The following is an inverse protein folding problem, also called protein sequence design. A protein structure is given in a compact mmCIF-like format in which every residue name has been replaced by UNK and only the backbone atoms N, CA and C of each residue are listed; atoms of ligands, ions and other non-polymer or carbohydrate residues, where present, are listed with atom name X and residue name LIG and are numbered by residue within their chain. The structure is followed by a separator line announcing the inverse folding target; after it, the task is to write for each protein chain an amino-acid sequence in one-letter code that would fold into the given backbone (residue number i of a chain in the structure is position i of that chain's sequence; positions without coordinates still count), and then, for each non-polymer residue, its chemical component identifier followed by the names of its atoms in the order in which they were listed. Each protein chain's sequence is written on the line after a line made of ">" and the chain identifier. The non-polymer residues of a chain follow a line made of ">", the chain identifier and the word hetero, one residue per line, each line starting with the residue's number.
data_IF_067010391629
#
_entry.id   IF_067010391629
#
_cell.length_a   1.000
_cell.length_b   1.000
_cell.length_c   1.000
_cell.angle_alpha   90.00
_cell.angle_beta   90.00
_cell.angle_gamma   90.00
#
_symmetry.space_group_name_H-M   'P 1'
#
loop_
_entity.id
_entity.type
_entity.pdbx_description
1 polymer ?
#
# COMPACT_ATOMS: atom_id res chain seq x y z
N UNK A 1 2.56 29.35 7.92
CA UNK A 1 1.91 30.55 7.52
C UNK A 1 0.27 30.46 7.35
N UNK A 2 -0.38 31.03 7.49
CA UNK A 2 -1.56 31.40 7.44
C UNK A 2 -1.94 32.57 5.74
N UNK A 3 -2.06 31.86 5.34
CA UNK A 3 -2.70 32.40 4.10
C UNK A 3 -3.97 33.05 4.33
N UNK A 4 -3.87 34.30 4.83
CA UNK A 4 -5.51 34.72 4.76
C UNK A 4 -6.02 34.59 3.10
N UNK A 5 -6.86 33.85 3.06
CA UNK A 5 -7.79 33.59 2.41
C UNK A 5 -8.73 34.42 1.94
N UNK A 6 -8.38 35.48 0.91
CA UNK A 6 -9.23 36.94 0.50
C UNK A 6 -10.32 35.60 -0.26
N UNK A 7 -11.07 35.33 0.57
CA UNK A 7 -12.69 35.15 0.25
C UNK A 7 -13.42 35.69 -1.13
N UNK A 8 -13.27 37.03 -0.92
CA UNK A 8 -13.75 38.81 -1.34
C UNK A 8 -13.42 38.80 -3.04
N UNK A 9 -11.88 38.65 -2.90
CA UNK A 9 -11.40 38.87 -4.03
C UNK A 9 -11.54 37.43 -4.85
N UNK A 10 -11.79 36.50 -4.44
CA UNK A 10 -12.81 35.49 -4.69
C UNK A 10 -13.64 35.66 -5.43
N UNK A 11 -14.66 35.90 -4.58
CA UNK A 11 -15.93 36.41 -4.85
C UNK A 11 -15.89 37.33 -5.93
N UNK A 12 -15.04 38.24 -6.30
CA UNK A 12 -15.03 39.22 -7.55
C UNK A 12 -14.49 38.77 -8.45
N UNK A 13 -13.50 37.74 -8.62
CA UNK A 13 -13.48 36.88 -9.74
C UNK A 13 -14.03 36.33 -10.64
N UNK A 14 -13.87 36.15 -12.14
CA UNK A 14 -14.95 34.88 -12.56
C UNK A 14 -14.80 33.55 -12.10
N UNK A 15 -15.86 33.44 -12.80
CA UNK A 15 -16.32 32.03 -11.78
C UNK A 15 -15.02 30.57 -12.37
N UNK A 16 -15.20 30.47 -13.96
CA UNK A 16 -14.08 30.14 -14.45
C UNK A 16 -12.74 29.84 -14.05
N UNK A 17 -12.42 31.10 -13.18
CA UNK A 17 -11.41 30.72 -12.62
C UNK A 17 -11.23 30.31 -11.29
N UNK A 18 -12.06 30.51 -10.22
CA UNK A 18 -12.22 29.66 -9.36
C UNK A 18 -12.07 28.24 -9.64
N UNK A 19 -13.10 27.90 -10.59
CA UNK A 19 -13.40 26.23 -11.18
C UNK A 19 -11.67 25.85 -11.53
N UNK A 20 -10.77 26.67 -11.97
CA UNK A 20 -9.80 26.18 -12.56
C UNK A 20 -8.81 26.12 -11.53
N UNK A 21 -8.75 26.85 -10.45
CA UNK A 21 -7.90 26.61 -9.28
C UNK A 21 -8.54 25.52 -8.51
N UNK A 22 -9.51 24.99 -8.36
CA UNK A 22 -10.10 23.76 -7.20
C UNK A 22 -9.90 22.49 -8.56
N UNK A 23 -9.80 22.76 -9.68
CA UNK A 23 -9.76 21.83 -10.79
C UNK A 23 -8.06 21.60 -10.61
N UNK A 24 -7.15 22.34 -10.83
CA UNK A 24 -5.77 22.17 -10.30
C UNK A 24 -5.46 21.48 -9.23
N UNK A 25 -6.20 21.83 -7.63
CA UNK A 25 -5.78 21.76 -6.44
C UNK A 25 -6.42 19.99 -6.27
N UNK A 26 -7.07 19.48 -7.44
CA UNK A 26 -7.87 18.02 -6.83
C UNK A 26 -6.97 17.12 -7.84
N UNK A 27 -7.09 17.61 -9.34
CA UNK A 27 -7.58 16.63 -10.53
C UNK A 27 -6.09 15.88 -10.46
N UNK A 28 -4.69 16.26 -10.14
CA UNK A 28 -3.33 15.61 -9.95
C UNK A 28 -3.78 14.27 -8.91
N UNK A 29 -4.39 14.04 -7.52
CA UNK A 29 -4.78 13.53 -6.68
C UNK A 29 -5.68 12.60 -7.14
N UNK A 30 -6.89 12.60 -7.88
CA UNK A 30 -7.71 11.85 -8.71
C UNK A 30 -7.27 10.81 -9.46
N UNK A 31 -6.39 11.82 -10.30
CA UNK A 31 -5.90 11.00 -11.74
C UNK A 31 -4.97 10.04 -11.34
N UNK A 32 -3.88 10.49 -9.98
CA UNK A 32 -3.13 9.50 -9.58
C UNK A 32 -3.27 8.25 -9.09
N UNK A 33 -4.62 8.59 -8.10
CA UNK A 33 -5.58 7.44 -7.52
C UNK A 33 -6.33 6.72 -8.34
N UNK A 34 -6.57 6.97 -9.85
CA UNK A 34 -7.21 6.26 -10.82
C UNK A 34 -6.35 5.42 -11.59
N UNK A 35 -5.21 6.02 -11.49
CA UNK A 35 -3.99 5.13 -12.18
C UNK A 35 -3.38 3.93 -11.25
N UNK A 36 -3.28 4.18 -9.88
CA UNK A 36 -2.93 3.09 -8.69
C UNK A 36 -4.31 2.35 -8.79
N UNK A 37 -5.45 2.43 -8.70
CA UNK A 37 -6.35 1.35 -8.81
C UNK A 37 -7.01 0.60 -9.73
N UNK A 38 -6.00 1.29 -11.13
CA UNK A 38 -6.15 0.20 -12.48
C UNK A 38 -4.84 -1.22 -12.09
N UNK A 39 -4.15 -0.76 -11.29
CA UNK A 39 -2.77 -1.67 -10.91
C UNK A 39 -3.23 -3.00 -10.49
N UNK A 40 -3.27 -4.01 -10.40
CA UNK A 40 -3.73 -5.13 -10.17
C UNK A 40 -2.28 -5.82 -9.29
N UNK A 41 -1.35 -5.01 -8.73
CA UNK A 41 -0.47 -5.16 -8.14
C UNK A 41 -0.28 -5.44 -6.51
N UNK A 42 -1.75 -5.57 -6.12
CA UNK A 42 -1.92 -6.27 -4.70
C UNK A 42 -2.15 -7.51 -4.87
N UNK A 43 -2.03 -8.31 -5.72
CA UNK A 43 -2.06 -10.07 -5.77
C UNK A 43 -0.57 -10.70 -5.29
N UNK A 44 -1.01 -11.60 -3.79
CA UNK A 44 0.60 -12.26 -4.17
C UNK A 44 0.11 -13.29 -4.84
N UNK A 45 1.97 -13.54 -5.80
CA UNK A 45 1.82 -15.01 -6.48
C UNK A 45 1.28 -15.98 -5.51
N UNK A 46 0.13 -16.65 -5.93
CA UNK A 46 -0.07 -17.77 -4.66
C UNK A 46 0.51 -19.27 -5.50
N UNK A 47 1.29 -19.37 -6.82
CA UNK A 47 1.44 -20.37 -7.43
C UNK A 47 3.08 -20.49 -6.78
N UNK A 48 3.97 -19.05 -6.49
CA UNK A 48 5.28 -19.22 -5.84
C UNK A 48 5.00 -19.69 -4.37
N UNK A 49 3.68 -19.04 -3.32
CA UNK A 49 3.28 -18.76 -2.17
C UNK A 49 3.37 -20.69 -1.75
N UNK A 50 2.27 -21.07 -2.82
CA UNK A 50 2.06 -22.63 -2.41
C UNK A 50 3.15 -23.54 -2.76
N UNK A 51 3.85 -23.27 -3.46
CA UNK A 51 5.12 -24.17 -3.96
C UNK A 51 6.25 -23.59 -2.51
N UNK A 52 6.30 -22.99 -1.83
CA UNK A 52 7.33 -22.56 -1.30
C UNK A 52 6.28 -23.57 0.13
N UNK A 53 5.26 -23.08 0.39
CA UNK A 53 4.56 -23.81 1.75
C UNK A 53 4.51 -25.35 1.75
N UNK A 54 4.32 -25.84 0.32
CA UNK A 54 4.33 -27.18 -0.02
C UNK A 54 5.96 -27.99 0.25
N UNK A 55 6.85 -27.18 -0.02
CA UNK A 55 8.21 -27.56 0.43
C UNK A 55 8.52 -27.64 1.75
N UNK A 56 8.00 -26.91 2.61
CA UNK A 56 8.29 -26.78 3.66
C UNK A 56 7.79 -27.65 4.55
N UNK A 57 6.10 -27.59 3.91
CA UNK A 57 5.42 -29.14 4.76
C UNK A 57 6.31 -30.54 4.71
N UNK A 58 6.74 -30.57 3.27
CA UNK A 58 7.84 -31.60 2.93
C UNK A 58 9.10 -31.96 4.08
N UNK A 59 9.89 -30.75 3.74
CA UNK A 59 10.77 -30.80 4.64
C UNK A 59 10.71 -31.15 6.66
N UNK A 60 9.30 -30.53 7.07
CA UNK A 60 8.57 -30.82 8.46
C UNK A 60 8.39 -32.31 8.65
N UNK A 61 8.00 -32.87 7.53
CA UNK A 61 7.72 -34.19 7.78
C UNK A 61 9.08 -35.42 7.91
N UNK A 62 9.93 -34.71 7.10
CA UNK A 62 10.99 -35.81 6.87
C UNK A 62 11.90 -35.22 8.26
N UNK A 63 11.32 -34.11 8.84
CA UNK A 63 12.18 -34.25 10.42
C UNK A 63 11.70 -34.76 11.50
N UNK A 64 10.73 -35.57 11.61
CA UNK A 64 10.31 -36.59 12.20
C UNK A 64 11.02 -37.17 13.63
N UNK A 65 10.52 -37.54 14.42
CA UNK A 65 11.16 -38.53 15.87
C UNK A 65 11.91 -39.77 15.14
N UNK A 66 11.26 -40.47 14.14
CA UNK A 66 11.91 -41.99 14.12
C UNK A 66 12.98 -41.33 13.01
N UNK A 67 13.43 -39.99 12.43
CA UNK A 67 14.27 -40.33 11.36
C UNK A 67 16.04 -40.33 11.46
N UNK A 68 16.38 -39.91 12.69
CA UNK A 68 17.94 -39.63 13.35
C UNK A 68 18.85 -40.43 12.61
N UNK A 69 17.79 -41.67 13.46
CA UNK A 69 19.17 -43.08 12.79
C UNK A 69 18.77 -43.65 11.60
N UNK A 70 17.15 -43.69 10.89
CA UNK A 70 17.40 -44.25 9.49
C UNK A 70 18.24 -42.69 8.49
N UNK A 71 18.44 -41.82 9.11
CA UNK A 71 18.69 -40.77 7.92
C UNK A 71 20.32 -40.54 7.84
N UNK A 72 20.40 -40.86 8.59
CA UNK A 72 22.45 -41.47 8.55
C UNK A 72 22.95 -42.20 7.96
N UNK A 73 22.08 -43.48 7.52
CA UNK A 73 22.24 -44.82 7.34
C UNK A 73 21.89 -44.83 5.64
N UNK A 74 21.10 -44.38 5.15
CA UNK A 74 20.41 -43.99 3.77
C UNK A 74 20.71 -42.52 2.89
N UNK A 75 21.61 -42.20 2.88
CA UNK A 75 21.71 -41.27 2.06
C UNK A 75 20.45 -39.96 2.09
N UNK A 76 20.04 -39.92 2.69
CA UNK A 76 18.37 -38.85 3.05
C UNK A 76 19.08 -37.17 3.31
N UNK A 77 20.27 -37.52 3.71
CA UNK A 77 20.51 -35.80 4.37
C UNK A 77 20.98 -35.27 2.80
N UNK A 78 21.14 -35.78 1.42
CA UNK A 78 21.38 -35.24 0.23
C UNK A 78 20.02 -34.50 -0.12
N UNK A 79 18.77 -35.06 -0.04
CA UNK A 79 17.75 -34.75 -0.36
C UNK A 79 17.21 -33.77 0.36
N UNK A 80 17.27 -33.95 2.02
CA UNK A 80 17.29 -32.38 2.94
C UNK A 80 17.85 -31.39 2.33
N UNK A 81 18.81 -31.55 1.93
CA UNK A 81 20.00 -30.13 1.09
C UNK A 81 19.12 -30.16 0.13
N UNK A 82 18.68 -30.34 -0.62
CA UNK A 82 18.41 -30.18 -2.01
C UNK A 82 17.06 -29.24 -1.86
N UNK A 83 16.22 -29.73 -1.04
CA UNK A 83 15.10 -29.03 -0.74
C UNK A 83 14.70 -27.83 0.20
N UNK A 84 16.01 -28.08 1.24
CA UNK A 84 16.26 -26.55 1.56
C UNK A 84 16.89 -25.47 0.17
N UNK A 85 17.78 -26.18 -0.41
CA UNK A 85 18.67 -25.20 -1.32
C UNK A 85 17.47 -25.09 -2.27
N UNK A 86 16.35 -25.47 -2.36
CA UNK A 86 14.68 -25.35 -3.43
C UNK A 86 14.26 -23.98 -2.49
N UNK A 87 14.07 -24.14 -1.39
CA UNK A 87 13.44 -23.20 -0.44
C UNK A 87 14.37 -21.77 -0.20
N UNK A 88 15.69 -22.17 -0.76
CA UNK A 88 16.41 -21.20 -0.75
C UNK A 88 16.18 -19.66 -1.71
N UNK A 89 16.33 -20.95 -2.88
CA UNK A 89 16.15 -20.28 -4.19
C UNK A 89 14.15 -19.51 -4.44
N UNK A 90 13.38 -20.13 -4.18
CA UNK A 90 12.02 -20.35 -4.08
C UNK A 90 12.09 -18.56 -2.86
N UNK A 91 12.76 -18.61 -2.47
CA UNK A 91 12.62 -17.50 -0.44
C UNK A 91 13.17 -15.96 -1.75
N UNK A 92 14.69 -16.22 -2.22
CA UNK A 92 14.88 -15.02 -3.30
C UNK A 92 14.21 -14.48 -4.33
N UNK A 93 13.31 -15.30 -4.43
CA UNK A 93 12.10 -15.08 -5.43
C UNK A 93 11.10 -14.15 -4.84
N UNK A 94 10.30 -14.59 -3.38
CA UNK A 94 9.68 -14.02 -2.45
C UNK A 94 10.05 -13.06 -2.10
N UNK A 95 11.54 -12.53 -1.65
CA UNK A 95 12.05 -11.56 -1.71
C UNK A 95 12.00 -10.31 -2.36
N UNK A 96 12.02 -10.83 -3.70
CA UNK A 96 12.18 -9.75 -4.66
C UNK A 96 10.68 -9.06 -4.58
N UNK A 97 9.41 -9.82 -4.89
CA UNK A 97 8.26 -9.59 -4.57
C UNK A 97 7.38 -9.39 -3.15
N UNK A 98 8.19 -9.08 -2.42
CA UNK A 98 8.43 -8.62 -0.92
C UNK A 98 8.98 -7.05 -0.77
N UNK A 99 9.89 -7.07 -1.68
CA UNK A 99 10.39 -5.52 -2.13
C UNK A 99 9.10 -4.64 -2.59
N UNK A 100 9.20 -5.27 -3.52
CA UNK A 100 8.14 -4.58 -4.29
C UNK A 100 7.24 -4.21 -3.80
N UNK A 101 5.76 -5.46 -3.63
CA UNK A 101 5.23 -5.17 -2.19
C UNK A 101 4.91 -4.01 -1.60
N UNK A 102 6.47 -4.06 -0.71
CA UNK A 102 6.79 -2.78 0.40
C UNK A 102 6.95 -1.47 -0.84
N UNK A 103 7.29 -1.23 -1.51
CA UNK A 103 7.35 -0.18 -2.41
C UNK A 103 5.89 0.37 -2.90
N UNK A 104 5.13 -0.79 -3.20
CA UNK A 104 3.56 -0.17 -3.78
C UNK A 104 3.18 0.56 -2.28
N UNK A 105 3.11 -0.02 -1.46
CA UNK A 105 2.54 0.17 0.20
C UNK A 105 3.08 1.72 0.65
N UNK A 106 4.29 1.89 0.47
CA UNK A 106 4.58 3.45 0.67
C UNK A 106 3.79 4.12 -0.30
N UNK A 107 3.96 4.12 -1.76
CA UNK A 107 3.57 4.60 -2.59
C UNK A 107 1.89 5.15 -2.47
N UNK A 108 1.22 4.01 -2.12
CA UNK A 108 -0.46 4.76 -1.31
C UNK A 108 -0.76 5.41 -0.06
N UNK A 109 0.44 5.02 0.95
CA UNK A 109 0.46 5.45 1.56
C UNK A 109 0.90 6.99 1.63
N UNK A 110 2.05 7.40 0.53
CA UNK A 110 1.94 8.85 0.24
C UNK A 110 0.91 9.55 -0.89
N UNK A 111 0.10 8.53 -1.47
CA UNK A 111 -1.14 9.22 -2.11
C UNK A 111 -2.26 9.60 -1.22
N UNK A 112 -2.43 8.75 -0.07
CA UNK A 112 -3.27 8.78 1.07
C UNK A 112 -2.93 10.17 2.10
N UNK A 113 -1.73 10.38 2.29
CA UNK A 113 -1.35 12.09 2.36
C UNK A 113 -1.25 13.21 1.74
N UNK A 114 -1.15 12.89 0.97
CA UNK A 114 -1.33 13.92 -0.46
C UNK A 114 -3.10 14.40 -0.19
N UNK A 115 -3.73 13.35 -0.47
CA UNK A 115 -5.31 13.65 -0.74
C UNK A 115 -5.43 14.03 1.08
N UNK A 116 -5.26 13.32 2.43
CA UNK A 116 -5.56 14.21 2.98
C UNK A 116 -5.08 15.72 3.42
N UNK A 117 -3.81 16.13 2.92
CA UNK A 117 -3.29 17.43 2.71
C UNK A 117 -4.72 18.09 2.15
N UNK A 118 -4.90 17.81 1.08
CA UNK A 118 -6.06 18.30 -0.04
C UNK A 118 -7.16 18.73 0.79
N UNK A 119 -7.72 17.70 1.10
CA UNK A 119 -9.14 17.50 2.15
C UNK A 119 -9.33 18.83 2.71
N UNK A 120 -7.95 19.23 3.57
CA UNK A 120 -7.98 19.62 4.46
C UNK A 120 -7.84 20.82 4.20
N UNK A 121 -7.17 21.10 3.28
CA UNK A 121 -7.23 22.35 2.47
C UNK A 121 -8.75 23.05 1.91
N UNK A 122 -9.02 22.36 1.10
CA UNK A 122 -10.83 22.29 0.58
C UNK A 122 -11.68 22.59 1.83
N UNK A 123 -11.48 21.60 2.69
CA UNK A 123 -12.63 21.84 4.20
C UNK A 123 -11.90 23.20 4.77
N UNK A 124 -10.77 23.78 4.94
CA UNK A 124 -10.25 25.04 5.16
C UNK A 124 -11.59 26.21 4.35
N UNK A 125 -11.28 26.04 3.07
CA UNK A 125 -11.34 26.70 1.96
C UNK A 125 -12.66 27.34 2.20
N UNK A 126 -13.91 26.09 2.29
CA UNK A 126 -15.02 25.50 2.45
C UNK A 126 -16.03 26.43 3.47
N UNK A 127 -15.14 26.34 4.70
CA UNK A 127 -15.59 26.96 5.90
C UNK A 127 -15.18 28.24 5.86
N UNK A 128 -14.00 29.08 5.27
CA UNK A 128 -13.91 30.54 5.25
C UNK A 128 -14.79 31.01 4.73
N UNK A 129 -15.45 30.62 3.20
CA UNK A 129 -17.16 30.66 2.68
C UNK A 129 -17.74 31.39 3.26
N UNK A 130 -18.24 29.93 4.20
CA UNK A 130 -19.29 30.11 4.88
C UNK A 130 -19.01 30.73 6.19
N UNK A 131 -18.43 31.01 6.37
CA UNK A 131 -17.70 32.17 7.92
C UNK A 131 -17.75 33.87 7.27
N UNK A 132 -17.75 33.92 5.67
CA UNK A 132 -18.10 34.83 5.32
C UNK A 132 -19.43 35.03 4.54
N UNK A 133 -20.04 34.01 4.47
CA UNK A 133 -21.26 34.14 4.11
C UNK A 133 -22.23 35.28 5.34
N UNK A 134 -22.19 35.66 6.44
CA UNK A 134 -22.81 36.05 7.22
C UNK A 134 -23.05 37.91 7.15
N UNK A 135 -21.51 38.04 6.33
CA UNK A 135 -21.71 39.59 5.96
C UNK A 135 -21.80 39.58 4.69
N UNK A 136 -22.32 39.30 3.81
CA UNK A 136 -22.31 39.45 2.66
C UNK A 136 -24.23 39.97 2.26
N UNK A 137 -24.56 41.08 2.09
CA UNK A 137 -25.78 41.28 1.89
C UNK A 137 -26.23 41.68 0.61
N UNK A 138 -25.31 41.47 -0.34
CA UNK A 138 -25.94 41.24 -2.16
C UNK A 138 -26.38 39.61 -2.30
N UNK A 139 -27.22 39.44 -2.45
CA UNK A 139 -27.78 38.49 -2.97
C UNK A 139 -26.92 37.59 -3.58
N UNK A 140 -26.78 38.63 -4.91
CA UNK A 140 -25.70 37.54 -6.16
C UNK A 140 -24.18 37.38 -5.83
N UNK A 141 -24.01 37.73 -4.82
CA UNK A 141 -22.45 37.64 -4.41
C UNK A 141 -22.89 35.87 -3.39
N UNK A 142 -24.05 36.08 -2.40
CA UNK A 142 -24.27 35.10 -1.65
C UNK A 142 -24.60 34.34 -2.48
N UNK A 143 -25.35 33.57 -3.53
CA UNK A 143 -25.62 32.89 -4.56
C UNK A 143 -24.18 32.07 -4.63
N UNK A 144 -23.82 33.31 -5.70
CA UNK A 144 -22.42 32.91 -6.16
C UNK A 144 -20.97 31.72 -5.17
N UNK A 145 -21.21 32.39 -3.78
CA UNK A 145 -20.27 32.05 -3.07
C UNK A 145 -21.34 30.43 -2.69
N UNK A 146 -22.61 30.41 -2.38
CA UNK A 146 -23.21 28.88 -2.66
C UNK A 146 -22.52 28.25 -3.68
N UNK A 147 -22.68 28.32 -4.62
CA UNK A 147 -22.44 28.03 -5.76
C UNK A 147 -20.62 27.20 -5.45
N UNK A 148 -20.12 27.92 -5.36
CA UNK A 148 -18.34 28.13 -4.72
C UNK A 148 -18.30 27.03 -3.65
N UNK A 149 -19.20 26.67 -2.67
CA UNK A 149 -19.30 25.60 -1.73
C UNK A 149 -19.63 24.96 -2.14
N UNK A 150 -20.59 24.67 -3.15
CA UNK A 150 -21.19 23.03 -3.42
C UNK A 150 -20.00 22.42 -4.28
N UNK A 151 -18.93 23.01 -5.13
CA UNK A 151 -18.27 23.03 -6.19
C UNK A 151 -17.29 22.60 -5.14
N UNK A 152 -16.67 23.50 -4.11
CA UNK A 152 -15.82 22.21 -3.20
C UNK A 152 -16.61 21.03 -2.52
N UNK A 153 -16.98 21.03 -2.15
CA UNK A 153 -18.09 19.79 -1.89
C UNK A 153 -18.30 18.58 -2.41
N UNK A 154 -18.61 18.87 -4.06
CA UNK A 154 -18.54 17.93 -4.70
C UNK A 154 -16.98 17.31 -5.17
N UNK A 155 -16.30 17.92 -4.99
CA UNK A 155 -14.27 17.89 -4.88
C UNK A 155 -13.99 16.89 -3.42
N UNK A 156 -14.43 17.44 -2.43
CA UNK A 156 -13.98 16.74 -1.33
C UNK A 156 -14.78 15.17 -1.41
N UNK A 157 -16.05 15.29 -1.48
CA UNK A 157 -16.78 13.94 -1.99
C UNK A 157 -15.93 13.28 -2.77
N UNK A 158 -15.53 13.17 -3.29
CA UNK A 158 -14.48 12.60 -4.82
C UNK A 158 -13.47 11.97 -4.40
N UNK A 159 -12.73 12.83 -3.44
CA UNK A 159 -11.22 12.91 -2.91
C UNK A 159 -11.17 12.18 -1.85
N UNK A 160 -12.63 11.84 -0.84
CA UNK A 160 -12.74 11.20 0.47
C UNK A 160 -13.12 9.54 -0.25
N UNK A 161 -13.61 9.55 -1.23
CA UNK A 161 -13.93 8.57 -2.16
C UNK A 161 -13.29 7.89 -2.93
N UNK A 162 -11.81 8.72 -3.35
CA UNK A 162 -10.51 8.11 -3.95
C UNK A 162 -9.93 7.76 -2.60
N UNK A 163 -9.97 8.23 -1.35
CA UNK A 163 -9.19 8.15 -0.35
C UNK A 163 -9.41 6.49 0.51
N UNK A 164 -10.83 6.26 0.58
CA UNK A 164 -11.41 5.28 1.16
C UNK A 164 -10.95 3.74 0.12
N UNK A 165 -10.74 4.13 -1.20
CA UNK A 165 -10.69 3.13 -2.27
C UNK A 165 -8.71 2.62 -2.13
N UNK A 166 -7.88 3.54 -1.61
CA UNK A 166 -6.83 3.77 -1.06
C UNK A 166 -6.51 2.94 0.14
N UNK A 167 -7.28 3.51 0.81
CA UNK A 167 -7.68 2.42 2.24
C UNK A 167 -7.40 0.73 2.61
N UNK A 168 -8.72 0.87 1.78
CA UNK A 168 -8.69 -0.58 1.53
C UNK A 168 -7.72 -1.56 0.39
N UNK A 169 -7.22 -0.99 -0.70
CA UNK A 169 -6.01 -1.51 -1.07
C UNK A 169 -4.96 -1.40 0.07
N UNK A 170 -4.25 -0.55 0.64
CA UNK A 170 -3.38 -0.68 1.79
C UNK A 170 -3.67 -1.58 3.01
N UNK A 171 -5.02 -1.92 3.43
CA UNK A 171 -5.09 -2.66 3.62
C UNK A 171 -5.16 -4.22 3.38
N UNK A 172 -5.02 -4.66 1.85
CA UNK A 172 -5.26 -5.78 1.11
C UNK A 172 -3.27 -6.05 1.11
N UNK A 173 -2.85 -4.84 0.73
CA UNK A 173 -1.44 -4.73 0.80
C UNK A 173 -0.56 -5.17 2.13
N UNK A 174 -0.80 -4.69 3.39
CA UNK A 174 -0.69 -5.03 4.94
C UNK A 174 -1.14 -6.10 5.03
N UNK A 175 -2.00 -6.62 4.35
CA UNK A 175 -2.47 -8.14 5.23
C UNK A 175 -1.59 -8.93 4.25
N UNK A 176 -0.96 -8.49 2.88
CA UNK A 176 -0.02 -9.38 2.51
C UNK A 176 1.02 -9.68 2.37
N UNK A 177 1.80 -8.59 3.16
CA UNK A 177 2.92 -8.17 3.82
C UNK A 177 3.30 -8.79 5.05
N UNK A 178 2.26 -9.13 6.03
CA UNK A 178 2.26 -9.78 7.16
C UNK A 178 2.27 -11.56 6.25
N UNK A 179 1.36 -12.13 5.85
CA UNK A 179 1.53 -13.36 4.90
C UNK A 179 3.15 -13.77 5.04
N UNK A 180 3.39 -12.68 3.44
CA UNK A 180 4.61 -12.85 3.18
C UNK A 180 6.21 -13.30 4.17
N UNK A 181 5.61 -11.84 5.27
CA UNK A 181 6.80 -11.90 6.36
C UNK A 181 6.73 -12.88 7.01
N UNK A 182 5.55 -13.68 7.22
CA UNK A 182 5.23 -15.10 8.43
C UNK A 182 6.44 -16.26 7.22
N UNK A 183 6.11 -15.98 6.29
CA UNK A 183 6.50 -17.41 5.20
C UNK A 183 7.88 -17.32 5.13
N UNK A 184 8.18 -15.88 5.18
CA UNK A 184 10.22 -15.74 5.48
C UNK A 184 10.30 -16.18 6.35
N UNK A 185 10.08 -16.33 7.89
CA UNK A 185 10.82 -16.40 8.97
C UNK A 185 10.75 -18.10 9.12
N UNK A 186 10.25 -19.05 7.97
CA UNK A 186 10.23 -20.29 8.03
C UNK A 186 11.24 -20.75 6.98
N UNK A 187 11.31 -19.96 6.14
CA UNK A 187 12.75 -20.15 5.11
C UNK A 187 13.92 -20.79 5.58
N UNK A 188 14.61 -21.64 5.53
CA UNK A 188 16.04 -21.81 6.03
C UNK A 188 16.87 -20.88 5.41
N UNK A 189 18.14 -20.62 6.45
CA UNK A 189 19.01 -19.78 5.48
C UNK A 189 20.67 -20.36 5.38
N UNK A 190 21.24 -19.75 4.21
CA UNK A 190 22.58 -20.61 3.80
C UNK A 190 23.10 -21.22 4.83
N UNK A 191 23.46 -20.14 6.14
CA UNK A 191 24.21 -20.59 7.23
C UNK A 191 24.29 -22.14 7.47
N UNK A 192 22.65 -22.44 7.92
CA UNK A 192 21.72 -23.85 8.67
C UNK A 192 22.28 -25.04 7.09
N UNK A 193 22.93 -24.53 5.88
CA UNK A 193 23.09 -25.65 5.06
C UNK A 193 24.53 -26.51 5.79
N UNK A 194 25.58 -25.26 6.02
CA UNK A 194 26.82 -25.25 6.54
C UNK A 194 27.23 -25.93 7.93
N UNK A 195 26.51 -25.95 8.79
CA UNK A 195 26.54 -26.78 10.05
C UNK A 195 26.46 -28.20 9.60
N UNK A 196 25.70 -28.93 8.96
CA UNK A 196 25.35 -30.20 8.88
C UNK A 196 26.44 -30.55 7.86
N UNK A 197 26.91 -29.91 7.15
CA UNK A 197 27.88 -30.61 5.96
C UNK A 197 29.23 -30.49 6.62
N UNK A 198 29.75 -29.73 7.67
CA UNK A 198 30.56 -30.46 8.76
C UNK A 198 30.57 -31.00 9.11
N UNK A 199 29.19 -31.56 10.01
CA UNK A 199 28.73 -32.57 10.81
C UNK A 199 29.00 -34.22 9.88
N UNK A 200 29.06 -33.80 8.56
CA UNK A 200 28.81 -35.20 8.09
C UNK A 200 30.19 -35.66 7.60
N UNK A 201 30.98 -34.67 7.56
CA UNK A 201 32.45 -34.62 7.12
C UNK A 201 33.13 -34.89 8.60
N UNK A 202 32.95 -34.79 9.68
CA UNK A 202 33.45 -35.24 10.65
C UNK A 202 33.57 -36.66 11.18
N UNK A 203 33.05 -37.56 10.70
CA UNK A 203 33.23 -38.83 10.83
C UNK A 203 33.66 -39.58 9.64
#
# INVERSE_FOLDING_TARGET
>A
MSIRINIENILKSPEATFLEIITKLTEKNISDSKKELKLKNSEIDTVLFDAITLVLSDLNSEVGYINRLLYRMFKFEIKKNIRREQLIILGSQLKAQHSVLKKNIYIVESQIESINSTLKNLKRLKKAFQDKNMFIFNQDMLKKSQFYINQIDIRIWKLEECQDFLRDKLRLLNTNNRMIGRLFKRIPRYHELREESYLSLSI
#
